data_IF_543305477849
#
_entry.id   IF_543305477849
#
_cell.length_a   1.000
_cell.length_b   1.000
_cell.length_c   1.000
_cell.angle_alpha   90.00
_cell.angle_beta   90.00
_cell.angle_gamma   90.00
#
_symmetry.space_group_name_H-M   'P 1'
#
loop_
_entity.id
_entity.type
_entity.pdbx_description
1 polymer ?
#
# COMPACT_ATOMS: atom_id res chain seq x y z
N UNK A 1 36.79 56.81 26.71
CA UNK A 1 36.57 55.38 26.80
C UNK A 1 34.70 54.93 25.88
N UNK A 2 35.00 53.94 25.58
CA UNK A 2 33.84 53.56 24.13
C UNK A 2 32.51 53.72 24.27
N UNK A 3 32.04 54.74 23.23
CA UNK A 3 30.49 54.95 23.28
C UNK A 3 29.95 53.02 22.64
N UNK A 4 29.10 52.55 23.31
CA UNK A 4 28.14 51.62 23.26
C UNK A 4 27.56 51.93 22.11
N UNK A 5 27.90 51.82 20.46
CA UNK A 5 27.26 51.86 19.68
C UNK A 5 26.48 50.57 19.06
N UNK A 6 25.43 50.51 19.82
CA UNK A 6 24.51 49.03 19.76
C UNK A 6 23.79 49.08 18.55
N UNK A 7 24.01 48.74 17.81
CA UNK A 7 23.28 49.27 16.59
C UNK A 7 22.01 48.50 16.71
N UNK A 8 21.23 49.84 17.02
CA UNK A 8 19.88 48.52 17.03
C UNK A 8 19.08 48.97 14.80
N UNK A 9 19.81 47.81 14.19
CA UNK A 9 19.68 47.82 12.87
C UNK A 9 18.07 47.06 13.34
N UNK A 10 16.57 48.53 12.28
CA UNK A 10 15.62 47.84 11.93
C UNK A 10 15.72 46.85 10.88
N UNK A 11 14.28 46.23 10.69
CA UNK A 11 14.08 45.35 10.07
C UNK A 11 13.52 46.01 8.31
N UNK A 12 13.83 46.23 7.75
CA UNK A 12 13.18 46.20 6.30
C UNK A 12 11.94 45.81 5.71
N UNK A 13 11.20 46.11 4.94
CA UNK A 13 10.26 45.69 4.26
C UNK A 13 10.55 44.36 3.72
N UNK A 14 11.49 44.89 2.82
CA UNK A 14 11.73 43.78 1.93
C UNK A 14 12.45 42.45 2.38
N UNK A 15 13.07 42.40 3.60
CA UNK A 15 14.07 41.42 4.32
C UNK A 15 12.43 41.17 5.22
N UNK A 16 11.15 41.07 5.62
CA UNK A 16 10.06 41.13 6.45
C UNK A 16 9.32 39.82 5.10
N UNK A 17 9.28 40.87 4.08
CA UNK A 17 8.46 40.28 2.79
C UNK A 17 9.70 38.55 2.46
N UNK A 18 10.82 39.12 2.19
CA UNK A 18 11.97 37.68 2.06
C UNK A 18 11.54 36.58 2.92
N UNK A 19 11.93 37.17 4.02
CA UNK A 19 11.58 36.21 5.92
C UNK A 19 9.90 35.47 5.27
N UNK A 20 9.10 36.09 5.05
CA UNK A 20 7.78 35.59 5.37
C UNK A 20 7.73 34.24 3.91
N UNK A 21 8.42 34.98 2.62
CA UNK A 21 8.59 34.41 1.41
C UNK A 21 9.15 32.98 1.62
N UNK A 22 10.53 32.99 2.30
CA UNK A 22 11.29 31.79 2.76
C UNK A 22 10.17 30.88 3.50
N UNK A 23 9.68 31.10 4.32
CA UNK A 23 8.94 30.99 5.47
C UNK A 23 7.91 29.74 4.52
N UNK A 24 7.28 30.44 4.29
CA UNK A 24 5.74 29.72 3.30
C UNK A 24 5.95 28.75 2.48
N UNK A 25 7.31 29.09 1.52
CA UNK A 25 7.94 27.74 0.06
C UNK A 25 8.20 26.45 2.10
N UNK A 26 8.89 26.82 2.70
CA UNK A 26 9.50 25.60 4.08
C UNK A 26 8.50 24.91 4.45
N UNK A 27 7.26 25.65 4.94
CA UNK A 27 5.67 25.06 5.37
C UNK A 27 5.28 24.47 3.96
N UNK A 28 5.02 24.96 2.75
CA UNK A 28 4.55 24.01 1.68
C UNK A 28 5.37 22.70 1.38
N UNK A 29 6.55 22.81 1.46
CA UNK A 29 7.45 22.04 1.31
C UNK A 29 7.17 20.70 1.90
N UNK A 30 7.28 21.48 3.59
CA UNK A 30 7.11 20.60 5.12
C UNK A 30 5.65 19.55 4.88
N UNK A 31 4.39 20.41 4.01
CA UNK A 31 3.02 19.68 4.18
C UNK A 31 3.29 19.00 2.98
N UNK A 32 3.56 18.44 1.83
CA UNK A 32 3.99 18.30 0.77
C UNK A 32 4.91 16.97 0.98
N UNK A 33 5.94 16.98 2.00
CA UNK A 33 7.11 16.07 2.24
C UNK A 33 6.19 15.70 3.15
N UNK A 34 5.05 15.50 4.13
CA UNK A 34 4.53 14.99 5.13
C UNK A 34 3.48 14.10 4.22
N UNK A 35 2.77 14.47 3.25
CA UNK A 35 1.45 14.21 2.52
C UNK A 35 2.29 13.36 1.04
N UNK A 36 3.79 13.06 1.05
CA UNK A 36 4.36 12.79 0.16
C UNK A 36 4.16 10.83 1.55
N UNK A 37 5.15 11.02 2.45
CA UNK A 37 5.61 10.18 3.19
C UNK A 37 4.18 9.24 3.60
N UNK A 38 3.63 10.12 4.08
CA UNK A 38 1.61 9.41 4.34
C UNK A 38 1.09 8.13 3.21
N UNK A 39 1.60 8.46 2.17
CA UNK A 39 0.62 8.13 0.72
C UNK A 39 2.02 6.65 0.37
N UNK A 40 3.42 6.97 0.48
CA UNK A 40 4.21 6.11 0.70
C UNK A 40 3.94 4.85 1.88
N UNK A 41 3.95 5.32 2.73
CA UNK A 41 3.64 4.48 3.84
C UNK A 41 2.43 4.10 3.82
N UNK A 42 1.31 4.36 3.73
CA UNK A 42 0.05 4.34 3.57
C UNK A 42 -0.39 3.06 2.38
N UNK A 43 0.43 2.98 1.11
CA UNK A 43 0.13 2.25 0.33
C UNK A 43 1.46 0.99 0.18
N UNK A 44 2.46 1.13 1.06
CA UNK A 44 2.72 0.00 1.57
C UNK A 44 2.28 -0.97 2.62
N UNK A 45 1.69 -0.44 3.62
CA UNK A 45 0.86 -1.16 4.39
C UNK A 45 -0.06 -1.81 3.88
N UNK A 46 -0.94 -1.17 2.86
CA UNK A 46 -1.75 -1.61 1.73
C UNK A 46 -1.54 -2.99 1.10
N UNK A 47 -0.28 -3.10 0.39
CA UNK A 47 0.59 -3.65 -0.01
C UNK A 47 1.05 -5.24 0.90
N UNK A 48 1.17 -5.23 1.59
CA UNK A 48 1.24 -6.19 2.30
C UNK A 48 -0.04 -6.77 3.02
N UNK A 49 -0.94 -6.23 3.26
CA UNK A 49 -2.63 -6.59 3.19
C UNK A 49 -2.74 -7.30 1.61
N UNK A 50 -2.93 -6.72 0.95
CA UNK A 50 -3.04 -7.26 -0.63
C UNK A 50 -2.16 -8.65 -0.91
N UNK A 51 -0.80 -9.24 -0.43
CA UNK A 51 -0.39 -9.80 -0.14
C UNK A 51 -0.40 -10.88 0.52
N UNK A 52 -0.88 -10.43 1.75
CA UNK A 52 -1.35 -11.32 2.85
C UNK A 52 -3.10 -12.37 2.58
N UNK A 53 -3.96 -11.20 1.58
CA UNK A 53 -4.75 -12.21 1.61
C UNK A 53 -4.80 -12.79 0.53
N UNK A 54 -4.02 -12.65 -0.72
CA UNK A 54 -3.82 -13.05 -1.96
C UNK A 54 -2.69 -14.89 -1.55
N UNK A 55 -2.41 -15.02 -0.44
CA UNK A 55 -1.74 -15.97 0.50
C UNK A 55 -2.32 -16.43 1.12
N UNK A 56 -3.02 -15.78 1.97
CA UNK A 56 -4.24 -16.32 2.52
C UNK A 56 -5.02 -17.89 1.69
N UNK A 57 -5.56 -16.65 0.24
CA UNK A 57 -6.78 -18.09 -0.57
C UNK A 57 -5.45 -18.45 -1.38
N UNK A 58 -3.89 -18.49 -1.47
CA UNK A 58 -3.02 -19.82 -1.99
C UNK A 58 -3.36 -20.85 -0.86
N UNK A 59 -3.63 -20.93 0.54
CA UNK A 59 -3.47 -21.47 1.40
C UNK A 59 -4.75 -22.34 1.13
N UNK A 60 -5.30 -21.74 1.18
CA UNK A 60 -7.11 -22.48 1.28
C UNK A 60 -6.88 -23.11 0.14
N UNK A 61 -6.52 -23.12 -0.92
CA UNK A 61 -6.38 -23.53 -2.32
C UNK A 61 -5.57 -24.88 -1.99
N UNK A 62 -4.38 -24.57 -0.97
CA UNK A 62 -3.46 -26.01 -0.86
C UNK A 62 -4.34 -27.20 0.31
N UNK A 63 -5.09 -25.99 1.22
CA UNK A 63 -5.92 -26.91 1.84
C UNK A 63 -6.94 -27.62 1.67
N UNK A 64 -7.74 -27.09 0.42
CA UNK A 64 -9.16 -27.47 0.69
C UNK A 64 -9.20 -28.34 -0.93
N UNK A 65 -7.96 -27.94 -1.98
CA UNK A 65 -7.79 -28.14 -3.21
C UNK A 65 -8.58 -27.15 -4.50
N UNK A 66 -8.19 -27.22 -5.37
CA UNK A 66 -8.70 -26.73 -6.54
C UNK A 66 -10.44 -26.17 -7.28
N UNK A 67 -10.50 -27.54 -6.83
CA UNK A 67 -12.37 -27.75 -7.00
C UNK A 67 -12.76 -27.41 -5.92
N UNK A 68 -12.46 -27.29 -4.88
CA UNK A 68 -13.71 -26.63 -3.57
C UNK A 68 -13.16 -25.32 -3.56
N UNK A 69 -11.74 -25.18 -3.49
CA UNK A 69 -11.22 -23.72 -2.54
C UNK A 69 -12.10 -22.69 -4.29
N UNK A 70 -12.58 -22.87 -5.46
CA UNK A 70 -12.76 -22.04 -6.55
C UNK A 70 -14.27 -21.61 -6.01
N UNK A 71 -14.93 -22.47 -4.85
CA UNK A 71 -16.80 -21.94 -4.48
C UNK A 71 -16.46 -21.18 -3.28
N UNK A 72 -15.09 -20.71 -2.88
CA UNK A 72 -14.85 -19.96 -1.23
C UNK A 72 -15.21 -18.37 -2.02
N UNK A 73 -16.08 -17.75 -1.08
CA UNK A 73 -16.17 -16.45 -1.50
C UNK A 73 -15.19 -15.46 -1.94
N UNK A 74 -15.11 -14.43 -2.98
CA UNK A 74 -14.33 -13.79 -3.62
C UNK A 74 -14.38 -12.62 -3.20
N UNK A 75 -14.77 -12.48 -2.74
CA UNK A 75 -14.90 -11.07 -1.72
C UNK A 75 -14.26 -11.57 0.14
N UNK A 76 -13.18 -10.78 0.71
CA UNK A 76 -12.63 -10.71 2.39
C UNK A 76 -12.64 -9.01 2.43
N UNK A 77 -12.98 -9.03 3.57
CA UNK A 77 -12.36 -8.42 4.77
C UNK A 77 -11.24 -8.84 5.48
N UNK A 78 -10.18 -7.62 5.77
CA UNK A 78 -8.74 -8.36 6.19
C UNK A 78 -8.43 -6.41 6.45
N UNK A 79 -8.46 -6.18 7.42
CA UNK A 79 -8.19 -5.09 8.31
C UNK A 79 -8.96 -3.87 8.40
N UNK A 80 -8.83 -3.03 7.75
CA UNK A 80 -9.90 -1.77 7.11
C UNK A 80 -10.66 -1.60 5.61
N UNK A 81 -10.00 -2.67 4.77
CA UNK A 81 -10.58 -2.84 3.80
C UNK A 81 -11.45 -3.90 3.26
N UNK A 82 -12.11 -4.00 2.67
CA UNK A 82 -12.65 -5.10 1.88
C UNK A 82 -12.44 -5.54 0.30
N UNK A 83 -11.86 -6.60 0.15
CA UNK A 83 -10.78 -6.79 -1.07
C UNK A 83 -11.48 -8.16 -1.70
N UNK A 84 -11.48 -7.65 -2.99
CA UNK A 84 -12.06 -8.83 -4.08
C UNK A 84 -11.10 -9.38 -4.95
N UNK A 85 -10.82 -10.63 -5.24
CA UNK A 85 -10.31 -11.70 -5.56
C UNK A 85 -10.65 -11.77 -7.43
N UNK A 86 -9.72 -11.50 -8.06
CA UNK A 86 -9.77 -11.71 -9.06
C UNK A 86 -8.75 -13.24 -9.46
N UNK A 87 -9.62 -14.37 -9.94
CA UNK A 87 -8.63 -15.87 -9.69
C UNK A 87 -8.92 -16.29 -10.94
N UNK A 88 -7.55 -17.17 -11.49
CA UNK A 88 -7.47 -17.78 -12.58
C UNK A 88 -7.03 -19.04 -12.57
N UNK A 89 -7.76 -19.60 -13.14
CA UNK A 89 -7.11 -21.36 -13.07
C UNK A 89 -6.54 -22.41 -14.35
N UNK A 90 -5.63 -22.65 -14.10
CA UNK A 90 -5.58 -23.98 -15.28
C UNK A 90 -4.66 -24.99 -14.80
N UNK A 91 -4.99 -26.28 -15.20
CA UNK A 91 -4.88 -27.48 -15.37
C UNK A 91 -3.35 -27.94 -15.54
N UNK A 92 -2.69 -28.17 -14.72
CA UNK A 92 -0.74 -28.58 -15.13
C UNK A 92 -1.11 -29.88 -15.76
N UNK A 93 -0.25 -30.50 -16.54
CA UNK A 93 -0.03 -31.25 -17.02
C UNK A 93 0.11 -32.70 -16.04
N UNK A 94 0.97 -32.66 -14.72
CA UNK A 94 0.66 -33.23 -13.77
C UNK A 94 -0.25 -33.46 -13.02
N UNK A 95 -1.79 -32.67 -13.18
CA UNK A 95 -2.47 -33.33 -12.69
C UNK A 95 -3.23 -32.49 -11.56
N UNK A 96 -2.09 -31.18 -11.36
CA UNK A 96 -2.24 -29.84 -10.29
C UNK A 96 -3.44 -29.31 -11.32
N UNK A 97 -3.68 -28.29 -10.02
CA UNK A 97 -3.95 -26.51 -10.78
C UNK A 97 -3.21 -25.52 -10.43
N UNK A 98 -2.31 -24.98 -11.66
CA UNK A 98 -2.24 -23.60 -11.36
C UNK A 98 -3.45 -22.96 -10.79
N UNK A 99 -3.36 -21.74 -9.64
CA UNK A 99 -4.58 -20.39 -9.73
C UNK A 99 -3.57 -19.42 -9.58
N UNK A 100 -3.43 -18.72 -10.20
CA UNK A 100 -3.48 -16.72 -10.36
C UNK A 100 -4.12 -16.29 -9.22
N UNK A 101 -4.29 -15.73 -8.46
CA UNK A 101 -4.95 -14.82 -7.62
C UNK A 101 -4.47 -13.58 -7.39
N UNK A 102 -5.38 -12.72 -7.55
CA UNK A 102 -4.85 -11.19 -7.70
C UNK A 102 -6.12 -10.52 -6.75
N UNK A 103 -5.55 -9.85 -5.58
CA UNK A 103 -5.98 -8.90 -4.55
C UNK A 103 -6.51 -7.63 -4.90
N UNK A 104 -7.50 -6.93 -5.00
CA UNK A 104 -7.92 -5.49 -4.84
C UNK A 104 -8.89 -4.80 -3.96
N UNK A 105 -8.29 -3.96 -3.82
CA UNK A 105 -9.31 -2.81 -3.18
C UNK A 105 -9.05 -1.39 -3.97
N UNK A 106 -10.12 -0.55 -3.97
CA UNK A 106 -10.54 0.58 -4.37
C UNK A 106 -9.76 1.48 -3.75
N UNK A 107 -8.62 2.39 -4.73
CA UNK A 107 -7.93 3.38 -4.30
C UNK A 107 -6.57 2.69 -4.03
N UNK A 108 -6.07 1.43 -3.63
CA UNK A 108 -5.19 0.85 -2.69
C UNK A 108 -4.19 0.53 -4.25
N UNK A 109 -3.16 0.03 -3.99
CA UNK A 109 -2.39 -1.13 -4.70
C UNK A 109 -2.94 -2.75 -4.16
N UNK A 110 -2.90 -3.51 -5.04
CA UNK A 110 -3.13 -5.05 -5.07
C UNK A 110 -2.13 -5.75 -4.79
N UNK A 111 -1.88 -7.23 -4.55
CA UNK A 111 -1.45 -8.56 -4.48
C UNK A 111 -1.66 -8.92 -5.30
N UNK A 112 -0.89 -9.69 -6.48
CA UNK A 112 -0.94 -11.11 -6.58
C UNK A 112 0.03 -12.32 -6.59
N UNK A 113 -0.56 -13.71 -6.48
CA UNK A 113 0.44 -14.34 -6.09
C UNK A 113 -0.14 -15.81 -7.31
N UNK A 114 1.05 -16.54 -7.75
CA UNK A 114 0.54 -17.84 -8.04
C UNK A 114 1.03 -18.96 -7.42
N UNK A 115 -0.24 -20.14 -7.27
CA UNK A 115 0.35 -21.25 -6.26
C UNK A 115 -0.22 -22.91 -7.17
N UNK A 116 0.53 -23.71 -7.05
CA UNK A 116 -0.09 -25.03 -7.56
C UNK A 116 -0.70 -25.51 -6.76
N UNK A 117 -1.63 -26.09 -6.67
CA UNK A 117 -2.15 -27.07 -5.57
C UNK A 117 -3.01 -28.04 -6.60
N UNK A 118 -3.44 -29.39 -5.22
CA UNK A 118 -4.00 -30.65 -5.69
C UNK A 118 -5.41 -29.78 -6.39
N UNK A 119 -5.63 -30.96 -7.81
CA UNK A 119 -7.19 -30.31 -8.29
C UNK A 119 -8.13 -30.77 -7.19
N UNK A 120 -7.79 -31.84 -6.47
CA UNK A 120 -8.88 -32.56 -5.37
C UNK A 120 -8.30 -33.03 -4.03
N UNK A 121 -8.55 -33.04 -3.21
CA UNK A 121 -8.14 -33.72 -1.95
C UNK A 121 -8.85 -34.70 -1.89
N UNK A 122 -8.26 -36.12 -1.94
CA UNK A 122 -9.34 -37.31 -1.27
C UNK A 122 -8.77 -37.31 0.16
N UNK A 123 -9.81 -37.33 0.73
CA UNK A 123 -9.80 -37.84 2.38
C UNK A 123 -9.14 -39.33 2.17
#
# INVERSE_FOLDING_TARGET
MSARDTATRGVTLLELVIAVFVLAIGTIAALRSADHAGRALGGEAARVMAMQVALNRAEEYRLLGAREAVNLSRSVRYGPFDWSLDISEEVTRAGFTEATIVARTDGQPGGRIAVIAKTEVIP
#
